data_IF_122868985377
#
_entry.id   IF_122868985377
#
_cell.length_a   1.000
_cell.length_b   1.000
_cell.length_c   1.000
_cell.angle_alpha   90.00
_cell.angle_beta   90.00
_cell.angle_gamma   90.00
#
_symmetry.space_group_name_H-M   'P 1'
#
loop_
_entity.id
_entity.type
_entity.pdbx_description
1 polymer ?
#
# COMPACT_ATOMS: atom_id res chain seq x y z
N UNK A 1 10.60 -4.88 -11.72
CA UNK A 1 10.17 -3.79 -11.70
C UNK A 1 11.68 -2.82 -12.39
N UNK A 2 11.61 -1.70 -12.62
CA UNK A 2 12.66 -1.31 -13.11
C UNK A 2 13.18 0.29 -11.99
N UNK A 3 14.03 0.47 -11.44
CA UNK A 3 14.76 1.33 -11.00
C UNK A 3 15.74 2.11 -12.17
N UNK A 4 15.61 3.85 -11.77
CA UNK A 4 16.28 4.58 -12.73
C UNK A 4 17.41 5.58 -11.80
N UNK A 5 18.65 5.38 -11.86
CA UNK A 5 19.65 6.31 -11.25
C UNK A 5 20.45 7.64 -12.28
N UNK A 6 19.66 8.93 -11.71
CA UNK A 6 19.95 9.90 -12.69
C UNK A 6 21.22 9.87 -12.26
N UNK A 7 21.78 9.76 -11.31
CA UNK A 7 23.31 10.54 -10.97
C UNK A 7 24.30 9.59 -11.94
N UNK A 8 24.18 8.37 -12.13
CA UNK A 8 25.06 7.61 -13.31
C UNK A 8 24.23 7.20 -14.82
N UNK A 9 23.28 7.44 -14.92
CA UNK A 9 22.35 7.42 -15.43
C UNK A 9 22.39 5.72 -16.36
N UNK A 10 22.48 5.18 -15.14
CA UNK A 10 22.33 3.66 -15.01
C UNK A 10 20.71 2.87 -14.80
N UNK A 11 20.05 1.45 -15.31
CA UNK A 11 19.26 1.25 -14.84
C UNK A 11 19.14 0.10 -14.05
N UNK A 12 18.45 0.10 -13.30
CA UNK A 12 18.74 -1.43 -12.60
C UNK A 12 16.65 -2.22 -12.95
N UNK A 13 16.78 -3.92 -12.80
CA UNK A 13 16.17 -4.39 -12.83
C UNK A 13 15.80 -5.38 -12.10
N UNK A 14 14.96 -5.24 -10.72
CA UNK A 14 14.94 -6.14 -9.81
C UNK A 14 13.29 -6.97 -9.58
N UNK A 15 13.36 -8.18 -9.25
CA UNK A 15 12.40 -9.29 -8.85
C UNK A 15 11.17 -8.28 -8.00
N UNK A 16 9.93 -9.07 -7.94
CA UNK A 16 8.83 -8.53 -6.98
C UNK A 16 8.85 -9.50 -5.71
N UNK A 17 8.18 -9.27 -4.58
CA UNK A 17 8.48 -10.20 -3.77
C UNK A 17 7.88 -11.39 -3.81
N UNK A 18 8.72 -12.76 -3.37
CA UNK A 18 8.15 -14.18 -4.03
C UNK A 18 6.85 -14.78 -3.60
N UNK A 19 6.14 -14.39 -2.40
CA UNK A 19 5.31 -14.30 -2.14
C UNK A 19 3.94 -13.63 -3.40
N UNK A 20 4.42 -13.15 -4.34
CA UNK A 20 3.40 -12.25 -5.62
C UNK A 20 3.43 -13.45 -7.08
N UNK A 21 2.79 -14.51 -6.81
CA UNK A 21 2.88 -15.61 -7.81
C UNK A 21 1.33 -15.17 -8.81
N UNK A 22 0.18 -14.34 -8.43
CA UNK A 22 -0.62 -14.63 -9.17
C UNK A 22 -1.12 -13.30 -9.79
N UNK A 23 -1.45 -13.00 -10.71
CA UNK A 23 -2.07 -11.47 -11.33
C UNK A 23 -3.36 -11.09 -10.92
N UNK A 24 -3.48 -9.58 -9.64
CA UNK A 24 -4.16 -9.35 -9.37
C UNK A 24 -5.84 -8.53 -9.76
N UNK A 25 -6.93 -8.87 -9.13
CA UNK A 25 -8.06 -7.96 -10.05
C UNK A 25 -7.78 -6.84 -10.22
N UNK A 26 -7.14 -6.24 -8.99
CA UNK A 26 -6.78 -4.33 -8.85
C UNK A 26 -5.21 -4.57 -8.99
N UNK A 27 -4.85 -3.70 -9.48
CA UNK A 27 -3.59 -3.03 -9.81
C UNK A 27 -2.75 -2.79 -8.86
N UNK A 28 -1.69 -3.62 -8.71
CA UNK A 28 -0.68 -3.49 -7.68
C UNK A 28 -0.17 -2.08 -7.58
N UNK A 29 0.32 -1.43 -6.10
CA UNK A 29 0.96 -0.25 -6.44
C UNK A 29 2.56 -0.67 -5.56
N UNK A 30 3.33 0.79 -5.53
CA UNK A 30 4.68 0.77 -5.43
C UNK A 30 4.71 2.29 -4.94
N UNK A 31 5.19 2.58 -3.96
CA UNK A 31 5.62 3.89 -3.02
C UNK A 31 6.29 3.63 -2.30
N UNK A 32 6.80 4.24 -1.34
CA UNK A 32 8.25 5.09 -0.23
C UNK A 32 6.97 4.96 1.16
N UNK A 33 6.80 4.22 1.81
CA UNK A 33 6.69 4.62 3.28
C UNK A 33 7.66 4.25 3.89
N UNK A 34 8.21 4.76 5.41
CA UNK A 34 8.96 5.21 6.39
C UNK A 34 10.33 4.90 5.48
N UNK A 35 10.63 5.86 4.78
CA UNK A 35 12.16 6.00 3.88
C UNK A 35 12.87 4.58 2.63
N UNK A 36 11.44 3.53 3.22
CA UNK A 36 11.58 2.31 2.43
C UNK A 36 10.66 2.01 1.43
N UNK A 37 11.24 0.99 0.06
CA UNK A 37 10.24 0.94 -0.95
C UNK A 37 9.26 0.08 -0.95
N UNK A 38 7.66 0.03 -0.53
CA UNK A 38 7.03 -0.56 -0.50
C UNK A 38 6.24 -1.30 -2.06
N UNK A 39 5.79 -2.63 -1.77
CA UNK A 39 4.84 -3.18 -3.05
C UNK A 39 3.63 -3.75 -2.27
N UNK A 40 2.44 -3.52 -2.07
CA UNK A 40 0.92 -3.42 -2.03
C UNK A 40 0.16 -4.36 -3.29
N UNK A 41 -0.56 -4.92 -2.86
CA UNK A 41 -1.27 -5.97 -3.61
C UNK A 41 -2.63 -6.10 -3.22
N UNK A 42 -3.67 -6.14 -3.90
CA UNK A 42 -4.70 -7.20 -3.39
C UNK A 42 -4.53 -8.87 -3.01
N UNK A 43 -5.11 -9.53 -2.16
CA UNK A 43 -4.29 -10.90 -2.52
C UNK A 43 -5.88 -11.67 -2.75
N UNK A 44 -6.13 -12.33 -3.67
CA UNK A 44 -7.92 -13.11 -3.64
C UNK A 44 -8.54 -12.06 -3.33
N UNK A 45 -9.17 -10.84 -3.90
CA UNK A 45 -10.21 -10.23 -3.14
C UNK A 45 -10.36 -10.35 -1.89
N UNK A 46 -9.48 -10.73 -0.81
CA UNK A 46 -10.23 -11.01 0.31
C UNK A 46 -9.21 -10.20 1.18
N UNK A 47 -7.85 -9.66 1.25
CA UNK A 47 -7.01 -9.05 1.75
C UNK A 47 -6.03 -8.50 1.17
N UNK A 48 -5.69 -7.47 1.76
CA UNK A 48 -4.36 -6.27 1.13
C UNK A 48 -3.04 -6.25 1.90
N UNK A 49 -2.26 -6.75 1.29
CA UNK A 49 -0.62 -7.12 1.55
C UNK A 49 -0.05 -5.58 1.56
N UNK A 50 0.95 -5.73 2.31
CA UNK A 50 1.90 -4.77 1.85
C UNK A 50 3.41 -5.41 2.23
N UNK A 51 4.09 -5.23 1.54
CA UNK A 51 5.86 -5.76 1.88
C UNK A 51 6.40 -4.70 1.53
N UNK A 52 7.47 -4.60 2.30
CA UNK A 52 8.81 -3.57 2.20
C UNK A 52 10.27 -4.32 1.69
N UNK A 53 10.45 -3.73 1.27
CA UNK A 53 12.25 -4.16 0.29
C UNK A 53 13.27 -3.51 1.72
N UNK A 54 13.89 -3.95 2.37
CA UNK A 54 14.46 -3.29 3.51
C UNK A 54 16.02 -3.25 3.13
N UNK A 55 16.20 -3.81 1.40
CA UNK A 55 17.44 -3.84 1.19
C UNK A 55 17.78 -3.14 -0.32
N UNK A 56 17.49 -2.15 -0.99
CA UNK A 56 17.25 -1.31 -2.31
C UNK A 56 17.66 -2.73 -3.41
N UNK A 57 17.27 -3.01 -4.30
CA UNK A 57 18.10 -3.69 -5.11
C UNK A 57 17.66 -5.35 -4.95
N UNK A 58 17.91 -5.76 -3.87
CA UNK A 58 18.06 -7.45 -3.16
C UNK A 58 16.37 -7.59 -3.01
N UNK A 59 15.97 -8.90 -3.61
CA UNK A 59 14.94 -9.64 -3.67
C UNK A 59 14.36 -10.26 -2.59
N UNK A 60 15.40 -10.57 -1.94
CA UNK A 60 15.19 -11.32 -0.63
C UNK A 60 15.11 -10.53 0.42
N UNK A 61 15.31 -9.55 0.25
CA UNK A 61 15.08 -8.72 1.37
C UNK A 61 13.68 -8.19 1.45
N UNK A 62 13.03 -8.63 0.89
CA UNK A 62 11.36 -8.21 0.67
C UNK A 62 11.09 -8.78 1.96
N UNK A 63 9.97 -8.01 2.72
CA UNK A 63 9.57 -8.48 3.91
C UNK A 63 8.19 -8.15 4.14
N UNK A 64 7.23 -8.99 4.39
CA UNK A 64 5.71 -8.88 4.23
C UNK A 64 5.53 -7.54 5.32
N UNK A 65 5.00 -6.77 5.67
CA UNK A 65 4.51 -5.73 6.66
C UNK A 65 3.51 -5.91 6.90
N UNK A 66 2.40 -5.88 6.38
CA UNK A 66 1.17 -6.32 6.58
C UNK A 66 0.01 -6.92 5.83
N UNK A 67 -0.50 -7.80 6.33
CA UNK A 67 -2.03 -8.33 5.37
C UNK A 67 -2.83 -8.66 6.61
N UNK A 68 -4.11 -7.70 5.58
CA UNK A 68 -5.16 -6.94 6.51
C UNK A 68 -6.01 -7.71 5.63
N UNK A 69 -6.90 -8.49 6.68
CA UNK A 69 -8.45 -8.92 5.60
C UNK A 69 -9.20 -7.51 5.57
N UNK A 70 -9.82 -7.75 4.05
CA UNK A 70 -10.56 -6.63 3.87
C UNK A 70 -11.91 -6.19 4.85
N UNK A 71 -12.26 -7.12 5.87
CA UNK A 71 -13.33 -7.43 6.49
C UNK A 71 -12.99 -6.45 7.52
N UNK A 72 -11.46 -6.51 8.32
CA UNK A 72 -10.98 -5.49 9.53
C UNK A 72 -10.74 -4.31 8.84
N UNK A 73 -11.08 -4.37 7.37
CA UNK A 73 -10.86 -2.57 6.99
C UNK A 73 -12.48 -2.32 7.02
N UNK A 74 -13.42 -2.88 7.23
CA UNK A 74 -15.08 -2.48 7.26
C UNK A 74 -15.25 -2.69 5.70
N UNK A 75 -14.36 -2.85 4.71
CA UNK A 75 -15.03 -3.40 3.34
C UNK A 75 -15.50 -4.17 2.76
N UNK A 76 -16.41 -4.44 2.99
CA UNK A 76 -17.81 -5.39 2.60
C UNK A 76 -18.10 -5.85 1.09
N UNK A 77 -17.68 -5.15 0.76
CA UNK A 77 -18.04 -4.91 -1.19
C UNK A 77 -16.87 -3.97 -1.67
N UNK A 78 -16.50 -4.96 -2.30
CA UNK A 78 -15.21 -4.36 -3.67
C UNK A 78 -16.20 -3.85 -4.60
N UNK A 79 -15.64 -3.18 -5.10
CA UNK A 79 -16.03 -2.22 -6.52
C UNK A 79 -15.53 -3.09 -7.89
N UNK A 80 -16.58 -3.27 -8.75
CA UNK A 80 -16.14 -3.80 -9.89
C UNK A 80 -15.21 -3.32 -10.96
N UNK A 81 -14.22 -2.47 -10.43
CA UNK A 81 -13.46 -1.72 -11.42
C UNK A 81 -11.86 -2.20 -11.88
N UNK A 82 -11.76 -3.25 -12.46
CA UNK A 82 -10.62 -4.10 -13.21
C UNK A 82 -9.79 -2.89 -12.88
N UNK A 83 -8.05 -2.95 -12.75
CA UNK A 83 -7.29 -2.04 -13.48
C UNK A 83 -6.88 -1.16 -12.70
N UNK A 84 -7.37 -1.16 -11.48
CA UNK A 84 -6.73 0.22 -10.46
C UNK A 84 -6.70 -0.15 -9.19
N UNK A 85 -5.83 0.59 -8.78
CA UNK A 85 -5.32 0.12 -7.49
C UNK A 85 -6.85 0.08 -6.17
N UNK A 86 -7.24 -0.59 -4.95
CA UNK A 86 -8.54 -0.54 -4.24
C UNK A 86 -7.88 0.04 -3.68
N UNK A 87 -6.45 0.15 -3.00
CA UNK A 87 -6.31 0.84 -1.62
C UNK A 87 -4.93 1.59 -2.23
N UNK A 88 -4.51 3.15 -1.66
CA UNK A 88 -3.33 3.64 -1.82
C UNK A 88 -2.73 3.45 -0.39
N UNK A 89 -1.93 3.21 0.08
CA UNK A 89 -1.33 3.47 0.96
C UNK A 89 -0.61 4.85 1.33
N UNK A 90 -1.14 5.85 2.24
CA UNK A 90 -0.73 7.09 2.13
C UNK A 90 0.62 7.67 2.83
N UNK A 91 0.46 6.76 4.41
CA UNK A 91 1.64 6.97 5.32
C UNK A 91 1.13 5.88 6.67
N UNK A 92 2.80 5.70 7.05
CA UNK A 92 2.84 4.44 8.47
C UNK A 92 3.63 5.43 9.21
N UNK A 93 2.77 4.91 10.55
CA UNK A 93 3.67 5.37 11.55
C UNK A 93 4.61 4.94 11.33
N UNK A 94 5.57 5.64 12.40
CA UNK A 94 7.01 5.39 12.76
C UNK A 94 7.56 4.30 13.59
N UNK A 95 6.51 3.95 14.36
CA UNK A 95 6.45 2.93 15.09
C UNK A 95 5.54 1.93 14.50
N UNK A 96 5.37 1.78 13.44
CA UNK A 96 4.91 0.81 12.46
C UNK A 96 3.52 0.36 12.46
N UNK A 97 2.65 1.28 13.71
CA UNK A 97 1.28 0.17 14.17
C UNK A 97 0.36 1.08 13.59
N UNK A 98 0.24 2.48 12.58
CA UNK A 98 -0.70 2.93 12.59
C UNK A 98 -0.73 3.16 10.58
N UNK A 99 -1.99 2.76 9.84
CA UNK A 99 -1.21 2.72 8.50
C UNK A 99 -2.05 3.57 8.01
N UNK A 100 -2.67 4.53 7.16
CA UNK A 100 -3.38 4.99 6.44
C UNK A 100 -3.40 4.89 5.21
N UNK A 101 -4.93 4.41 4.86
CA UNK A 101 -4.99 4.20 3.01
C UNK A 101 -6.05 5.11 2.39
N UNK A 102 -5.81 5.40 1.62
CA UNK A 102 -7.00 6.01 0.73
C UNK A 102 -7.70 5.11 -0.32
N UNK A 103 -8.76 5.43 -0.07
CA UNK A 103 -9.85 4.06 -0.80
C UNK A 103 -9.69 5.62 -2.71
N UNK A 104 -9.56 4.52 -3.86
CA UNK A 104 -8.88 5.22 -4.85
C UNK A 104 -10.38 5.47 -5.87
N UNK A 105 -10.76 6.68 -5.91
CA UNK A 105 -12.58 6.72 -6.08
C UNK A 105 -13.40 7.51 -4.99
N UNK A 106 -13.16 7.51 -3.89
CA UNK A 106 -13.92 7.97 -2.78
C UNK A 106 -13.06 8.80 -2.17
N UNK A 107 -13.56 9.80 -1.25
CA UNK A 107 -13.55 11.10 -0.69
C UNK A 107 -12.96 10.44 0.94
N UNK A 108 -12.51 9.37 1.30
CA UNK A 108 -12.30 8.55 2.55
C UNK A 108 -11.38 7.76 2.29
N UNK A 109 -10.44 8.00 3.85
CA UNK A 109 -9.32 6.94 4.44
C UNK A 109 -9.48 5.97 5.36
N UNK A 110 -9.23 5.23 4.95
CA UNK A 110 -8.81 4.18 6.21
C UNK A 110 -7.91 4.32 7.35
N UNK A 111 -7.85 4.56 8.51
CA UNK A 111 -6.61 4.39 9.50
C UNK A 111 -7.41 3.37 10.27
N UNK A 112 -5.73 2.75 9.90
CA UNK A 112 -5.72 1.08 10.35
C UNK A 112 -4.54 1.24 11.58
N UNK A 113 -4.76 1.00 12.81
CA UNK A 113 -4.36 -0.03 13.36
C UNK A 113 -4.01 -1.29 13.84
N UNK A 114 -2.43 -1.80 13.68
CA UNK A 114 -2.56 -3.21 13.44
C UNK A 114 -2.62 -3.83 15.33
N UNK A 115 -1.93 -2.59 16.37
CA UNK A 115 -2.07 -3.58 17.66
C UNK A 115 -3.38 -3.72 18.07
N UNK A 116 -4.25 -2.94 17.78
CA UNK A 116 -5.63 -2.96 17.98
C UNK A 116 -6.42 -3.36 17.14
N UNK A 117 -6.25 -4.24 15.90
CA UNK A 117 -6.89 -4.45 14.92
C UNK A 117 -7.79 -3.64 14.68
N UNK A 118 -7.83 -2.28 14.62
CA UNK A 118 -8.88 -1.10 14.48
C UNK A 118 -9.02 -0.87 13.27
N UNK A 119 -10.19 -0.04 13.25
CA UNK A 119 -10.58 0.76 11.77
C UNK A 119 -11.09 1.68 12.04
N UNK A 120 -10.65 2.94 11.85
CA UNK A 120 -11.07 4.91 11.54
C UNK A 120 -11.48 5.08 10.21
N UNK A 121 -12.79 5.36 10.00
CA UNK A 121 -12.89 6.35 8.93
C UNK A 121 -12.55 7.58 8.58
N UNK A 122 -12.01 8.25 7.74
CA UNK A 122 -11.93 9.88 7.47
C UNK A 122 -12.19 10.16 6.31
N UNK A 123 -12.81 11.57 6.64
CA UNK A 123 -12.37 12.40 5.56
C UNK A 123 -10.97 12.92 4.72
N UNK A 124 -10.81 12.40 3.17
CA UNK A 124 -9.84 13.43 2.44
C UNK A 124 -10.08 14.94 2.27
N UNK A 125 -9.78 15.70 2.60
CA UNK A 125 -9.85 16.80 1.96
C UNK A 125 -8.37 17.16 1.10
N UNK A 126 -8.49 17.81 -0.16
CA UNK A 126 -7.48 18.41 -1.02
C UNK A 126 -7.95 19.73 -0.82
N UNK A 127 -6.85 20.42 -0.08
CA UNK A 127 -6.62 21.57 -0.08
C UNK A 127 -5.65 22.09 -1.06
N UNK A 128 -5.22 23.49 -1.23
CA UNK A 128 -4.73 23.64 -2.72
C UNK A 128 -2.94 23.26 -1.53
N UNK A 129 -2.57 22.23 -1.65
CA UNK A 129 -1.22 22.07 -1.32
C UNK A 129 -0.62 20.94 0.20
N UNK A 130 -2.30 20.62 0.52
CA UNK A 130 -1.78 19.43 1.18
C UNK A 130 -3.20 18.60 1.39
N UNK A 131 -2.93 17.45 1.60
CA UNK A 131 -4.16 16.15 2.07
C UNK A 131 -4.23 16.27 3.96
N UNK A 132 -5.02 16.76 4.01
CA UNK A 132 -6.13 16.69 5.12
C UNK A 132 -6.87 15.82 5.61
N UNK A 133 -6.61 15.13 6.97
CA UNK A 133 -7.57 13.92 7.26
C UNK A 133 -8.31 14.57 8.30
N UNK A 134 -10.18 14.37 8.30
CA UNK A 134 -11.15 14.60 9.69
C UNK A 134 -11.37 13.47 9.87
N UNK A 135 -11.31 12.73 11.29
CA UNK A 135 -11.76 11.70 11.81
C UNK A 135 -13.19 11.92 12.67
#
# INVERSE_FOLDING_TARGET
MVSLDLSIETYMQFCLPSGFDEVPYFQPTLQVLLDRLCFSHDFKETQFVIWQMSEFGFQESWTQLFRIDYFNLEMHKLPIKWGIPLLLPLYLSGNGDTLILAYRGDDQAVIYNQRENRVKKARIFNNVGSLTLKV
#
